data_IF_535355256310
#
_entry.id   IF_535355256310
#
_cell.length_a   1.000
_cell.length_b   1.000
_cell.length_c   1.000
_cell.angle_alpha   90.00
_cell.angle_beta   90.00
_cell.angle_gamma   90.00
#
_symmetry.space_group_name_H-M   'P 1'
#
loop_
_entity.id
_entity.type
_entity.pdbx_description
1 polymer ?
#
# COMPACT_ATOMS: atom_id res chain seq x y z
N UNK A 1 17.31 41.24 49.63
CA UNK A 1 16.78 40.49 47.84
C UNK A 1 16.28 39.03 48.26
N UNK A 2 14.68 39.04 47.83
CA UNK A 2 14.25 38.20 47.73
C UNK A 2 13.92 37.39 46.16
N UNK A 3 14.39 36.19 45.85
CA UNK A 3 14.56 35.94 44.48
C UNK A 3 12.93 35.32 44.57
N UNK A 4 12.10 35.94 43.40
CA UNK A 4 10.78 35.07 43.21
C UNK A 4 10.88 34.12 42.44
N UNK A 5 10.39 32.88 42.93
CA UNK A 5 10.11 31.77 41.97
C UNK A 5 9.29 31.68 40.90
N UNK A 6 9.19 32.12 39.73
CA UNK A 6 8.00 31.87 39.14
C UNK A 6 7.90 30.12 38.33
N UNK A 7 7.13 29.81 39.00
CA UNK A 7 6.74 28.62 38.83
C UNK A 7 5.67 28.54 37.00
N UNK A 8 6.47 28.16 35.77
CA UNK A 8 5.99 28.22 34.52
C UNK A 8 5.56 27.22 34.39
N UNK A 9 3.89 26.80 34.46
CA UNK A 9 2.98 25.82 34.59
C UNK A 9 3.01 25.88 32.84
N UNK A 10 3.18 24.84 32.70
CA UNK A 10 3.45 24.39 31.55
C UNK A 10 2.20 23.41 31.54
N UNK A 11 0.91 24.36 30.89
CA UNK A 11 -0.32 24.33 30.18
C UNK A 11 -0.39 22.67 29.00
N UNK A 12 0.10 21.68 29.28
CA UNK A 12 -0.08 20.89 27.99
C UNK A 12 -1.49 20.94 27.49
N UNK A 13 -1.79 21.57 26.49
CA UNK A 13 -2.64 21.36 25.05
C UNK A 13 -3.11 20.11 24.91
N UNK A 14 -3.81 19.35 25.88
CA UNK A 14 -4.40 17.97 25.42
C UNK A 14 -5.75 18.08 24.44
N UNK A 15 -5.21 18.59 23.17
CA UNK A 15 -5.66 18.25 22.01
C UNK A 15 -6.01 16.97 21.94
N UNK A 16 -6.96 16.77 21.76
CA UNK A 16 -7.37 15.03 21.23
C UNK A 16 -7.32 14.96 20.02
N UNK A 17 -5.78 14.03 20.11
CA UNK A 17 -5.75 13.89 18.18
C UNK A 17 -6.99 13.25 17.54
N UNK A 18 -7.69 14.05 16.95
CA UNK A 18 -8.74 13.46 16.49
C UNK A 18 -8.05 11.87 15.90
N UNK A 19 -8.59 10.83 16.57
CA UNK A 19 -8.04 9.45 15.81
C UNK A 19 -9.29 9.59 14.26
N UNK A 20 -8.49 9.94 13.13
CA UNK A 20 -9.26 9.89 11.80
C UNK A 20 -9.26 8.42 12.10
N UNK A 21 -10.38 7.97 11.82
CA UNK A 21 -10.87 6.69 11.83
C UNK A 21 -9.72 6.34 10.16
N UNK A 22 -9.14 5.41 10.42
CA UNK A 22 -8.10 4.60 9.61
C UNK A 22 -8.90 4.11 8.44
N UNK A 23 -8.97 4.58 7.23
CA UNK A 23 -9.90 3.34 6.07
C UNK A 23 -9.80 2.55 6.19
N UNK A 24 -8.31 1.75 6.68
CA UNK A 24 -8.97 0.19 7.29
C UNK A 24 -9.83 -0.25 8.04
N UNK A 25 -9.57 0.82 8.86
CA UNK A 25 -10.64 0.40 10.58
C UNK A 25 -11.94 0.56 9.84
N UNK A 26 -12.40 1.43 9.10
CA UNK A 26 -14.02 1.94 8.17
C UNK A 26 -14.24 0.68 7.01
N UNK A 27 -13.07 -0.11 6.72
CA UNK A 27 -12.83 -0.40 5.40
C UNK A 27 -12.08 -2.12 5.90
N UNK A 28 -12.22 -3.42 6.34
CA UNK A 28 -11.54 -4.06 6.67
C UNK A 28 -11.72 -5.19 5.46
N UNK A 29 -12.24 -4.65 4.92
CA UNK A 29 -12.05 -5.27 3.45
C UNK A 29 -11.16 -5.20 2.29
N UNK A 30 -11.30 -3.57 2.18
CA UNK A 30 -10.09 -2.62 1.67
C UNK A 30 -8.77 -3.96 2.26
N UNK A 31 -8.70 -3.36 3.65
CA UNK A 31 -7.26 -3.98 4.74
C UNK A 31 -7.27 -5.35 4.35
N UNK A 32 -7.79 -6.69 4.22
CA UNK A 32 -8.07 -7.45 3.65
C UNK A 32 -6.91 -7.82 2.07
N UNK A 33 -7.79 -7.17 1.54
CA UNK A 33 -7.42 -7.21 -0.23
C UNK A 33 -6.10 -6.32 -0.11
N UNK A 34 -5.70 -5.15 0.52
CA UNK A 34 -4.52 -4.79 0.44
C UNK A 34 -3.14 -5.92 1.25
N UNK A 35 -3.86 -6.51 2.20
CA UNK A 35 -2.78 -7.37 3.13
C UNK A 35 -2.56 -8.65 1.91
N UNK A 36 -3.51 -9.10 1.24
CA UNK A 36 -3.56 -9.94 0.17
C UNK A 36 -2.41 -9.96 -1.08
N UNK A 37 -2.67 -8.15 -1.29
CA UNK A 37 -1.78 -7.72 -2.48
C UNK A 37 -0.06 -7.74 -1.69
N UNK A 38 -0.10 -7.76 -0.96
CA UNK A 38 1.24 -7.37 -0.46
C UNK A 38 1.73 -8.90 0.03
N UNK A 39 1.11 -9.53 0.70
CA UNK A 39 1.69 -10.93 1.30
C UNK A 39 1.10 -12.29 0.24
N UNK A 40 0.44 -11.79 -0.42
CA UNK A 40 -0.39 -13.28 -1.53
C UNK A 40 -2.02 -13.16 -1.16
N UNK A 41 -2.61 -13.81 -1.89
CA UNK A 41 -3.65 -14.43 -1.87
C UNK A 41 -3.53 -15.63 -0.99
N UNK A 42 -4.63 -16.35 -0.64
CA UNK A 42 -4.87 -17.76 -0.21
C UNK A 42 -4.98 -18.51 -1.51
N UNK A 43 -5.87 -17.83 -2.52
CA UNK A 43 -6.78 -18.31 -3.85
C UNK A 43 -6.45 -17.24 -4.72
N UNK A 44 -6.67 -17.90 -5.99
CA UNK A 44 -6.67 -16.82 -6.85
C UNK A 44 -8.41 -16.32 -7.35
N UNK A 45 -9.27 -16.95 -6.93
CA UNK A 45 -10.69 -16.04 -6.13
C UNK A 45 -10.89 -14.88 -5.67
N UNK A 46 -9.79 -14.79 -4.29
CA UNK A 46 -9.68 -13.61 -3.77
C UNK A 46 -9.50 -12.40 -4.30
N UNK A 47 -8.43 -12.88 -4.85
CA UNK A 47 -6.96 -11.53 -5.96
C UNK A 47 -8.05 -10.87 -7.02
N UNK A 48 -8.96 -12.04 -7.61
CA UNK A 48 -9.57 -11.28 -8.68
C UNK A 48 -10.84 -10.56 -8.27
N UNK A 49 -11.20 -11.17 -6.92
CA UNK A 49 -12.20 -10.24 -6.21
C UNK A 49 -12.21 -9.14 -5.65
N UNK A 50 -10.68 -9.04 -5.32
CA UNK A 50 -9.79 -7.96 -4.50
C UNK A 50 -9.69 -6.85 -5.57
N UNK A 51 -9.11 -7.10 -6.85
CA UNK A 51 -9.02 -6.56 -8.12
C UNK A 51 -9.79 -5.45 -8.56
N UNK A 52 -11.14 -6.70 -8.84
CA UNK A 52 -12.37 -6.42 -9.22
C UNK A 52 -13.63 -4.94 -8.36
N UNK A 53 -13.06 -5.27 -6.74
CA UNK A 53 -13.68 -4.50 -6.08
C UNK A 53 -12.99 -2.61 -5.30
N UNK A 54 -11.70 -2.75 -5.70
CA UNK A 54 -10.94 -2.02 -5.15
C UNK A 54 -9.75 -1.22 -6.38
N UNK A 55 -9.80 -1.96 -7.51
CA UNK A 55 -9.28 -1.30 -8.46
C UNK A 55 -7.36 -1.90 -8.20
N UNK A 56 -7.12 -2.36 -7.51
CA UNK A 56 -6.01 -3.14 -6.88
C UNK A 56 -5.22 -3.63 -7.79
N UNK A 57 -3.44 -3.52 -7.95
CA UNK A 57 -2.92 -4.38 -8.64
C UNK A 57 -2.81 -5.84 -8.17
N UNK A 58 -2.11 -6.24 -8.77
CA UNK A 58 -2.57 -8.05 -8.72
C UNK A 58 -1.09 -8.14 -7.34
N UNK A 59 -1.17 -9.11 -6.67
CA UNK A 59 -0.09 -9.55 -5.77
C UNK A 59 1.37 -9.64 -6.81
N UNK A 60 1.22 -10.62 -7.88
CA UNK A 60 2.60 -10.38 -9.02
C UNK A 60 3.14 -9.59 -9.41
N UNK A 61 2.37 -8.40 -9.22
CA UNK A 61 3.36 -7.02 -9.14
C UNK A 61 4.37 -6.88 -8.26
N UNK A 62 3.63 -7.14 -7.36
CA UNK A 62 4.34 -6.76 -5.86
C UNK A 62 5.81 -7.71 -4.93
N UNK A 63 5.27 -9.07 -6.04
CA UNK A 63 5.93 -9.82 -6.20
C UNK A 63 7.45 -9.65 -6.58
N UNK A 64 6.81 -9.54 -7.99
CA UNK A 64 8.28 -9.11 -9.26
C UNK A 64 9.21 -7.74 -8.44
N UNK A 65 8.28 -6.60 -8.08
CA UNK A 65 8.89 -5.53 -7.40
C UNK A 65 9.95 -5.74 -6.23
N UNK A 66 9.68 -7.01 -5.05
CA UNK A 66 9.85 -7.29 -4.59
C UNK A 66 10.83 -7.81 -5.16
N UNK A 67 11.43 -9.16 -6.07
CA UNK A 67 12.43 -9.68 -6.68
C UNK A 67 13.22 -8.64 -7.50
N UNK A 68 12.66 -7.57 -7.70
CA UNK A 68 13.86 -6.21 -8.14
C UNK A 68 14.89 -5.82 -7.09
N UNK A 69 13.92 -5.71 -6.35
CA UNK A 69 14.95 -5.22 -4.93
C UNK A 69 15.92 -5.99 -3.90
N UNK A 70 15.39 -7.31 -3.95
CA UNK A 70 15.94 -8.31 -3.35
C UNK A 70 16.57 -9.21 -3.88
N UNK A 71 16.48 -9.50 -5.00
CA UNK A 71 16.85 -10.70 -6.18
C UNK A 71 15.43 -11.66 -6.13
N UNK A 72 16.06 -12.32 -7.50
CA UNK A 72 15.14 -13.12 -7.90
C UNK A 72 15.06 -14.88 -7.40
N UNK A 73 14.56 -15.91 -7.09
CA UNK A 73 14.89 -16.99 -6.53
C UNK A 73 15.19 -17.95 -8.08
N UNK A 74 14.78 -17.68 -8.72
CA UNK A 74 15.26 -18.17 -10.49
C UNK A 74 15.37 -17.31 -11.60
N UNK A 75 16.22 -17.64 -12.95
CA UNK A 75 16.16 -16.81 -13.99
C UNK A 75 15.01 -16.74 -14.87
N UNK A 76 14.04 -18.03 -14.20
CA UNK A 76 12.74 -17.97 -14.85
C UNK A 76 11.71 -17.32 -14.39
N UNK A 77 11.89 -16.86 -13.10
CA UNK A 77 10.71 -16.16 -12.17
C UNK A 77 11.51 -14.53 -12.72
N UNK A 78 13.01 -14.28 -13.07
CA UNK A 78 13.31 -12.48 -13.51
C UNK A 78 12.40 -12.56 -14.59
N UNK A 79 12.41 -13.78 -15.46
CA UNK A 79 12.28 -14.08 -17.03
C UNK A 79 10.58 -13.71 -17.28
N UNK A 80 10.09 -14.61 -16.29
CA UNK A 80 8.44 -13.92 -16.13
C UNK A 80 8.19 -12.86 -15.93
N UNK A 81 8.67 -12.02 -14.85
CA UNK A 81 8.74 -10.44 -14.06
C UNK A 81 8.82 -9.65 -15.16
N UNK A 82 9.58 -10.10 -16.07
CA UNK A 82 9.95 -9.14 -16.97
C UNK A 82 9.30 -8.70 -18.05
N UNK A 83 8.77 -10.25 -18.81
CA UNK A 83 7.64 -10.40 -19.63
C UNK A 83 5.81 -9.21 -19.05
N UNK A 84 5.94 -9.29 -17.88
CA UNK A 84 4.86 -8.97 -16.74
C UNK A 84 4.81 -7.34 -17.14
N UNK A 85 6.06 -6.98 -16.51
CA UNK A 85 6.16 -5.44 -16.38
C UNK A 85 6.30 -5.11 -18.00
N UNK A 86 6.93 -5.33 -19.21
CA UNK A 86 7.00 -4.62 -20.01
C UNK A 86 5.30 -5.15 -20.71
N UNK A 87 4.17 -5.74 -20.29
CA UNK A 87 3.05 -5.89 -20.22
C UNK A 87 2.70 -4.77 -19.98
N UNK A 88 2.93 -4.18 -18.46
CA UNK A 88 2.22 -3.78 -17.82
C UNK A 88 2.46 -1.75 -18.75
N UNK A 89 3.82 -1.71 -19.18
CA UNK A 89 4.46 -0.31 -19.75
C UNK A 89 3.38 -0.22 -21.33
N UNK A 90 3.45 -1.13 -21.67
CA UNK A 90 2.79 -1.46 -23.39
C UNK A 90 1.45 -0.60 -22.89
N UNK A 91 0.53 -1.55 -21.99
CA UNK A 91 -0.63 -0.87 -21.45
C UNK A 91 -1.03 0.29 -20.71
N UNK A 92 -0.03 1.25 -20.41
CA UNK A 92 0.52 2.34 -19.65
C UNK A 92 -0.09 3.10 -20.76
N UNK A 93 1.00 2.94 -21.98
CA UNK A 93 1.25 3.67 -23.43
C UNK A 93 -0.04 3.76 -24.07
N UNK A 94 -0.64 2.87 -23.75
CA UNK A 94 -2.13 2.74 -24.63
C UNK A 94 -3.57 3.53 -23.46
N UNK A 95 -2.99 3.89 -22.02
CA UNK A 95 -3.95 3.94 -21.32
C UNK A 95 -4.64 5.21 -21.69
N UNK A 96 -6.18 5.53 -21.22
CA UNK A 96 -6.62 7.03 -21.25
C UNK A 96 -6.88 7.81 -20.62
N UNK A 97 -5.97 9.24 -20.54
CA UNK A 97 -5.55 9.96 -19.85
C UNK A 97 -7.02 10.62 -20.00
N UNK A 98 -7.81 10.68 -18.08
CA UNK A 98 -8.85 11.15 -17.78
C UNK A 98 -8.35 13.00 -17.62
N UNK A 99 -8.95 14.08 -18.97
CA UNK A 99 -8.89 15.74 -18.73
C UNK A 99 -9.05 15.60 -17.35
N UNK A 100 -8.58 16.90 -16.85
CA UNK A 100 -8.17 17.27 -15.24
C UNK A 100 -9.70 18.01 -14.94
#
# INVERSE_FOLDING_TARGET
MKYAQISLVVAACLLPASAGADIFDSRPDLRFCVAGMLGGFRNGLEERACAKYFDLPSNYHFACARGVVRGFPSRIDRAACVTFFEGQAAAAKSAYVRPQ
#
